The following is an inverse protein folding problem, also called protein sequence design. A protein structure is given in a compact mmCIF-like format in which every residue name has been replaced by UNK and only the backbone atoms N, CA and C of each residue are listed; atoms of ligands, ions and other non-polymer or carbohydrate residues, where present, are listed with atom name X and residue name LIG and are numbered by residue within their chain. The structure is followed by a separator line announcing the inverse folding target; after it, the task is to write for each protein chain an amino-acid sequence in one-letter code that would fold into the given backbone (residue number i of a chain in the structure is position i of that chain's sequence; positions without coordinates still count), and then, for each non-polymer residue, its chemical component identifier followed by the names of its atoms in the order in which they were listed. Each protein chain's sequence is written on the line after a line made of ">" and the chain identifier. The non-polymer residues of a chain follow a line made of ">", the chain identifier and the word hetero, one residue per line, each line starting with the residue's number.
data_IF_751223468189
#
_entry.id   IF_751223468189
#
_cell.length_a   1.000
_cell.length_b   1.000
_cell.length_c   1.000
_cell.angle_alpha   90.00
_cell.angle_beta   90.00
_cell.angle_gamma   90.00
#
_symmetry.space_group_name_H-M   'P 1'
#
loop_
_entity.id
_entity.type
_entity.pdbx_description
1 polymer ?
#
# COMPACT_ATOMS: atom_id res chain seq x y z
N UNK A 1 2.19 6.78 -48.23
CA UNK A 1 0.71 7.18 -47.23
C UNK A 1 0.13 7.96 -47.48
N UNK A 2 -1.17 7.16 -48.55
CA UNK A 2 -1.70 8.34 -48.89
C UNK A 2 -3.34 7.11 -49.40
N UNK A 3 -4.60 7.41 -48.83
CA UNK A 3 -5.62 6.95 -48.83
C UNK A 3 -6.07 5.58 -48.29
N UNK A 4 -6.29 5.31 -46.78
CA UNK A 4 -6.77 4.71 -45.87
C UNK A 4 -8.38 5.21 -45.36
N UNK A 5 -9.24 4.31 -46.47
CA UNK A 5 -11.10 4.65 -46.18
C UNK A 5 -11.60 4.07 -44.58
N UNK A 6 -10.38 4.09 -43.85
CA UNK A 6 -11.20 3.94 -42.19
C UNK A 6 -11.71 5.31 -41.62
N UNK A 7 -12.24 5.24 -40.75
CA UNK A 7 -12.43 6.65 -40.03
C UNK A 7 -11.40 7.13 -39.24
N UNK A 8 -10.64 8.22 -39.32
CA UNK A 8 -9.34 8.68 -38.39
C UNK A 8 -9.82 9.40 -37.28
N UNK A 9 -9.26 8.79 -35.96
CA UNK A 9 -9.39 9.55 -34.71
C UNK A 9 -9.01 10.55 -34.69
N UNK A 10 -7.36 10.25 -35.06
CA UNK A 10 -6.28 11.43 -34.43
C UNK A 10 -5.07 11.67 -35.47
N UNK A 11 -4.62 12.67 -35.43
CA UNK A 11 -3.37 12.68 -36.23
C UNK A 11 -3.85 12.67 -37.72
N UNK A 12 -4.66 13.00 -38.40
CA UNK A 12 -5.06 12.35 -39.71
C UNK A 12 -4.70 10.86 -39.63
N UNK A 13 -5.27 9.69 -39.36
CA UNK A 13 -4.77 8.32 -38.63
C UNK A 13 -5.72 7.86 -38.54
N UNK A 14 -6.24 6.47 -38.95
CA UNK A 14 -6.95 5.59 -38.03
C UNK A 14 -6.78 4.88 -37.55
N UNK A 15 -7.12 4.46 -36.53
CA UNK A 15 -6.59 3.66 -35.44
C UNK A 15 -5.75 2.75 -35.46
N UNK A 16 -5.45 2.06 -36.35
CA UNK A 16 -4.42 0.93 -37.11
C UNK A 16 -3.38 1.60 -37.47
N UNK A 17 -3.47 2.78 -38.47
CA UNK A 17 -2.41 3.35 -38.54
C UNK A 17 -2.04 4.37 -37.13
N UNK A 18 -2.26 4.75 -36.98
CA UNK A 18 -1.95 5.56 -35.41
C UNK A 18 -1.10 4.60 -34.58
N UNK A 19 -2.06 3.44 -33.95
CA UNK A 19 -1.04 2.31 -33.65
C UNK A 19 0.09 1.95 -34.16
N UNK A 20 0.39 1.78 -35.30
CA UNK A 20 1.18 1.39 -36.57
C UNK A 20 2.58 2.70 -36.50
N UNK A 21 2.28 3.76 -36.35
CA UNK A 21 3.00 4.94 -36.51
C UNK A 21 3.64 5.18 -35.03
N UNK A 22 3.03 4.85 -34.18
CA UNK A 22 3.12 5.10 -32.88
C UNK A 22 4.12 3.51 -32.57
N UNK A 23 4.28 2.66 -33.16
CA UNK A 23 4.98 1.28 -32.74
C UNK A 23 6.06 1.32 -34.14
N UNK A 24 5.82 2.31 -34.79
CA UNK A 24 7.19 2.82 -36.06
C UNK A 24 7.46 3.82 -36.24
N UNK A 25 8.61 4.72 -35.30
CA UNK A 25 9.45 5.74 -35.39
C UNK A 25 10.74 4.81 -36.16
N UNK A 26 10.71 4.45 -37.21
CA UNK A 26 12.00 4.37 -37.94
C UNK A 26 13.18 3.54 -37.30
N UNK A 27 13.07 2.22 -36.76
CA UNK A 27 13.57 1.43 -36.10
C UNK A 27 12.91 0.20 -36.42
N UNK A 28 13.09 -1.32 -36.14
CA UNK A 28 12.33 -2.02 -36.07
C UNK A 28 11.98 -2.35 -34.66
N UNK A 29 10.79 -2.87 -34.17
CA UNK A 29 10.55 -3.56 -32.54
C UNK A 29 11.61 -3.90 -32.32
N UNK A 30 12.47 -4.52 -32.53
CA UNK A 30 13.67 -5.37 -32.29
C UNK A 30 14.95 -4.28 -31.85
N UNK A 31 14.54 -3.26 -32.30
CA UNK A 31 15.87 -2.71 -31.77
C UNK A 31 15.55 -1.47 -31.03
N UNK A 32 14.50 -1.57 -29.93
CA UNK A 32 14.71 -0.37 -29.12
C UNK A 32 15.33 -1.43 -27.70
N UNK A 33 16.47 -0.70 -27.10
CA UNK A 33 17.04 -1.18 -26.23
C UNK A 33 16.08 -1.15 -24.78
N UNK A 34 15.41 -2.55 -24.80
CA UNK A 34 13.90 -3.13 -23.43
C UNK A 34 14.99 -2.16 -22.44
N UNK A 35 14.48 -1.22 -21.53
CA UNK A 35 15.24 -1.12 -20.14
C UNK A 35 15.12 -2.17 -19.35
N UNK A 36 16.07 -2.71 -18.80
CA UNK A 36 15.81 -3.63 -17.46
C UNK A 36 15.24 -3.27 -16.57
N UNK A 37 14.34 -4.38 -15.92
CA UNK A 37 14.19 -3.62 -14.48
C UNK A 37 14.68 -3.20 -14.11
N UNK A 38 15.91 -3.31 -13.22
CA UNK A 38 16.77 -2.48 -12.72
C UNK A 38 16.67 -0.73 -13.34
N UNK A 39 16.53 -0.66 -14.41
CA UNK A 39 17.26 0.69 -15.21
C UNK A 39 15.60 1.47 -14.96
N UNK A 40 14.91 0.70 -15.84
CA UNK A 40 13.42 1.21 -14.87
C UNK A 40 13.04 1.76 -13.62
N UNK A 41 13.56 0.48 -12.77
CA UNK A 41 13.46 1.03 -11.26
C UNK A 41 14.39 2.02 -10.71
N UNK A 42 15.43 2.52 -11.15
CA UNK A 42 16.74 3.65 -11.03
C UNK A 42 15.93 4.68 -11.41
N UNK A 43 15.43 4.63 -12.52
CA UNK A 43 14.92 6.09 -13.02
C UNK A 43 13.71 6.72 -12.55
N UNK A 44 12.79 5.46 -11.18
CA UNK A 44 11.99 5.97 -10.61
C UNK A 44 12.35 6.58 -9.33
N UNK A 45 13.64 6.87 -8.92
CA UNK A 45 14.09 6.56 -7.79
C UNK A 45 14.52 8.28 -7.63
N UNK A 46 14.02 9.12 -7.60
CA UNK A 46 14.67 10.25 -6.54
C UNK A 46 16.05 10.34 -6.01
N UNK A 47 17.11 10.77 -6.29
CA UNK A 47 17.93 10.87 -5.85
C UNK A 47 18.91 12.32 -5.31
N UNK A 48 17.91 13.16 -5.44
CA UNK A 48 18.68 14.62 -5.56
C UNK A 48 18.86 15.93 -4.26
N UNK A 49 18.09 14.54 -3.08
CA UNK A 49 18.44 15.28 -1.73
C UNK A 49 20.10 14.13 -1.10
N UNK A 50 20.75 13.36 -1.98
CA UNK A 50 21.68 12.93 -1.38
C UNK A 50 21.86 11.68 -0.76
N UNK A 51 23.07 10.99 -0.31
CA UNK A 51 23.53 9.55 0.20
C UNK A 51 22.27 9.93 1.14
N UNK A 52 22.14 10.56 2.41
CA UNK A 52 21.60 9.93 3.87
C UNK A 52 20.40 10.79 3.76
N UNK A 53 20.02 11.55 2.20
CA UNK A 53 18.28 12.25 2.51
C UNK A 53 17.24 10.81 2.06
N UNK A 54 15.85 10.75 2.40
CA UNK A 54 14.97 9.65 1.20
C UNK A 54 15.11 10.39 0.19
N UNK A 55 14.85 8.72 -0.86
CA UNK A 55 15.37 8.80 -2.06
C UNK A 55 13.39 8.62 -2.42
N UNK A 56 12.96 9.34 -2.28
CA UNK A 56 11.17 9.34 -2.97
C UNK A 56 10.88 8.56 -4.32
N UNK A 57 10.17 7.19 -4.22
CA UNK A 57 9.70 6.83 -5.34
C UNK A 57 8.73 7.82 -6.52
N UNK A 58 8.89 7.93 -7.23
CA UNK A 58 7.97 9.46 -8.01
C UNK A 58 7.42 8.03 -9.18
N UNK A 59 7.34 7.10 -9.10
CA UNK A 59 6.43 6.24 -10.01
C UNK A 59 5.06 5.99 -9.10
N UNK A 60 4.14 4.95 -9.96
CA UNK A 60 3.04 4.52 -9.44
C UNK A 60 3.05 4.07 -7.90
N UNK A 61 1.82 4.63 -7.22
CA UNK A 61 1.92 4.41 -5.53
C UNK A 61 0.32 3.52 -5.53
N UNK A 62 0.16 3.06 -4.34
CA UNK A 62 -1.39 2.49 -3.88
C UNK A 62 -0.71 2.15 -2.51
N UNK A 63 -1.62 2.15 -1.49
CA UNK A 63 -1.62 2.65 0.28
C UNK A 63 -0.46 3.18 0.24
N UNK A 64 -0.07 4.65 -0.61
CA UNK A 64 1.01 5.41 -0.48
C UNK A 64 2.49 4.63 -0.21
N UNK A 65 2.01 3.93 -0.73
CA UNK A 65 3.62 3.09 -0.99
C UNK A 65 3.82 2.82 -2.74
N UNK A 66 5.36 2.81 -2.70
CA UNK A 66 5.59 2.92 -4.17
C UNK A 66 5.49 1.80 -4.92
N UNK A 67 4.77 1.36 -5.85
CA UNK A 67 4.34 0.09 -6.56
C UNK A 67 5.30 -0.10 -7.68
N UNK A 68 6.20 -1.34 -8.13
CA UNK A 68 6.96 -1.74 -9.40
C UNK A 68 6.28 -2.99 -9.81
N UNK A 69 6.43 -2.55 -11.34
CA UNK A 69 6.21 -4.08 -12.29
C UNK A 69 7.23 -4.45 -12.67
N UNK A 70 8.10 -5.46 -12.43
CA UNK A 70 8.87 -6.00 -12.56
C UNK A 70 9.74 -6.66 -14.18
N UNK A 71 8.41 -6.56 -14.84
CA UNK A 71 8.48 -7.07 -16.78
C UNK A 71 8.01 -8.21 -16.44
N UNK A 72 7.35 -8.71 -15.64
CA UNK A 72 7.43 -10.13 -15.49
C UNK A 72 5.72 -10.31 -15.64
N UNK A 73 4.54 -11.62 -15.72
CA UNK A 73 3.15 -11.65 -15.83
C UNK A 73 3.28 -12.64 -15.04
N UNK A 74 2.60 -12.95 -13.74
CA UNK A 74 1.63 -13.89 -13.45
C UNK A 74 1.16 -15.33 -13.97
N UNK A 75 0.40 -16.37 -13.30
CA UNK A 75 0.48 -17.75 -14.18
C UNK A 75 -1.12 -16.75 -15.24
N UNK A 76 -2.05 -16.31 -14.58
CA UNK A 76 -3.18 -15.88 -15.23
C UNK A 76 -3.02 -14.65 -15.96
N UNK A 77 -1.75 -13.97 -16.28
CA UNK A 77 -1.74 -13.24 -17.21
C UNK A 77 -1.46 -11.84 -16.68
N UNK A 78 -2.03 -11.58 -15.71
CA UNK A 78 -2.07 -9.83 -15.17
C UNK A 78 -0.26 -9.69 -14.39
N UNK A 79 -0.13 -8.71 -15.01
CA UNK A 79 1.61 -7.86 -14.42
C UNK A 79 1.40 -8.00 -13.27
N UNK A 80 2.81 -8.81 -13.05
CA UNK A 80 3.46 -8.69 -11.69
C UNK A 80 3.64 -7.53 -10.80
N UNK A 81 2.75 -6.87 -9.95
CA UNK A 81 3.20 -5.95 -9.22
C UNK A 81 3.63 -6.05 -8.00
N UNK A 82 4.43 -5.51 -7.52
CA UNK A 82 5.12 -5.29 -6.12
C UNK A 82 5.33 -4.30 -5.52
N UNK A 83 5.29 -4.03 -4.58
CA UNK A 83 5.98 -2.69 -2.88
C UNK A 83 7.41 -2.47 -3.93
N UNK A 84 7.36 -1.38 -4.59
CA UNK A 84 8.95 -0.63 -4.97
C UNK A 84 10.14 -1.32 -3.52
N UNK A 85 9.83 -0.51 -2.69
CA UNK A 85 10.99 -0.76 -1.69
C UNK A 85 11.29 -2.59 -1.72
N UNK A 86 9.88 -3.55 -1.45
CA UNK A 86 10.39 -4.89 -1.31
C UNK A 86 10.85 -4.72 -2.81
N UNK A 87 10.79 -4.37 -3.99
CA UNK A 87 11.72 -4.90 -5.35
C UNK A 87 12.56 -4.66 -4.87
N UNK A 88 13.23 -3.46 -4.55
CA UNK A 88 14.62 -2.44 -4.52
C UNK A 88 15.38 -3.31 -3.75
N UNK A 89 14.88 -4.04 -2.27
CA UNK A 89 15.36 -4.31 -1.11
C UNK A 89 15.78 -5.90 -1.75
N UNK A 90 15.16 -6.50 -2.22
CA UNK A 90 15.49 -8.10 -3.11
C UNK A 90 16.50 -7.70 -4.21
N UNK A 91 16.72 -6.74 -5.14
CA UNK A 91 17.92 -6.24 -5.84
C UNK A 91 19.07 -5.89 -5.89
N UNK A 92 19.43 -5.06 -4.27
CA UNK A 92 20.17 -4.31 -4.07
C UNK A 92 20.39 -4.27 -2.40
N UNK A 93 19.88 -5.50 -1.51
CA UNK A 93 20.40 -5.40 -0.24
C UNK A 93 20.53 -6.75 -0.03
N UNK A 94 19.51 -7.48 -0.16
CA UNK A 94 19.25 -8.80 -0.13
C UNK A 94 18.17 -9.97 -0.31
N UNK A 95 17.92 -11.17 0.02
CA UNK A 95 16.72 -11.31 -0.03
C UNK A 95 15.80 -11.76 1.63
N UNK A 96 14.40 -11.81 1.46
CA UNK A 96 13.36 -11.71 2.30
C UNK A 96 12.96 -13.00 2.13
N UNK A 97 13.32 -13.86 3.53
CA UNK A 97 12.39 -15.14 3.76
C UNK A 97 11.25 -14.89 4.15
N UNK A 98 10.07 -15.91 4.01
CA UNK A 98 8.72 -15.90 4.47
C UNK A 98 9.04 -15.52 5.80
N UNK A 99 7.62 -14.43 6.26
CA UNK A 99 7.25 -13.82 7.07
C UNK A 99 7.96 -12.29 7.41
N UNK A 100 9.24 -12.19 6.67
CA UNK A 100 9.89 -11.00 6.68
C UNK A 100 9.43 -10.25 5.85
N UNK A 101 9.66 -8.54 6.68
CA UNK A 101 9.44 -7.45 6.00
C UNK A 101 10.68 -6.24 5.72
N UNK A 102 10.65 -5.59 4.64
CA UNK A 102 11.08 -4.36 4.80
C UNK A 102 10.31 -3.60 5.48
N UNK A 103 11.46 -2.47 6.56
CA UNK A 103 11.28 -1.51 7.59
C UNK A 103 11.75 -0.25 7.02
N UNK A 104 10.77 0.82 6.48
CA UNK A 104 11.39 2.49 6.42
C UNK A 104 11.84 2.75 7.68
N UNK A 105 12.73 2.64 8.24
CA UNK A 105 13.43 3.99 9.76
C UNK A 105 13.38 5.42 9.42
N UNK A 106 12.82 5.60 8.29
CA UNK A 106 12.37 6.74 8.54
C UNK A 106 11.10 6.93 7.92
N UNK A 107 10.33 6.14 8.30
CA UNK A 107 8.87 6.30 8.24
C UNK A 107 7.98 7.27 7.15
N UNK A 108 9.01 6.95 6.23
CA UNK A 108 8.42 7.31 4.91
C UNK A 108 8.38 6.50 3.75
N UNK A 109 7.24 5.79 3.75
CA UNK A 109 6.29 4.56 2.82
C UNK A 109 6.86 5.21 1.30
N UNK A 110 7.30 5.67 0.83
CA UNK A 110 7.75 6.24 -0.54
C UNK A 110 9.60 6.21 -0.75
N UNK A 111 9.87 6.32 0.56
CA UNK A 111 11.52 6.01 0.35
C UNK A 111 12.16 4.98 -0.20
N UNK A 112 13.30 5.13 -0.84
CA UNK A 112 13.86 3.83 -1.67
C UNK A 112 15.42 3.68 -1.26
N UNK A 113 15.71 4.83 -0.44
CA UNK A 113 17.37 4.45 0.05
C UNK A 113 17.46 3.42 1.11
N UNK A 114 18.02 2.51 0.29
CA UNK A 114 18.49 1.31 0.82
C UNK A 114 19.04 1.44 2.53
N UNK A 115 19.95 2.58 2.70
CA UNK A 115 20.26 3.01 3.63
C UNK A 115 18.99 3.18 5.15
N UNK A 116 17.70 3.17 4.59
CA UNK A 116 16.73 3.55 5.49
C UNK A 116 15.50 2.68 5.71
N UNK A 117 16.80 1.52 4.78
CA UNK A 117 15.93 -0.41 5.27
C UNK A 117 15.91 -0.91 6.31
N UNK A 118 15.49 -1.50 6.67
CA UNK A 118 15.44 -2.27 7.50
C UNK A 118 15.19 -3.55 7.64
N UNK A 119 15.64 -5.10 7.50
CA UNK A 119 15.01 -6.44 7.52
C UNK A 119 14.30 -6.31 8.94
N UNK A 120 13.08 -6.91 9.38
CA UNK A 120 12.66 -7.58 10.39
C UNK A 120 11.29 -8.06 10.13
N UNK A 121 10.66 -8.70 11.32
CA UNK A 121 9.12 -8.74 11.30
C UNK A 121 8.36 -7.89 11.01
N UNK A 122 6.85 -8.47 10.96
CA UNK A 122 5.48 -7.42 11.64
C UNK A 122 5.22 -7.12 12.81
N UNK A 123 6.48 -7.72 13.82
CA UNK A 123 6.35 -7.37 15.18
C UNK A 123 7.00 -5.90 15.17
N UNK A 124 8.78 -6.21 14.77
CA UNK A 124 9.41 -5.29 14.82
C UNK A 124 8.87 -3.83 14.01
N UNK A 125 8.46 -3.97 12.72
CA UNK A 125 7.54 -2.76 12.18
C UNK A 125 6.53 -2.42 12.92
N UNK A 126 6.08 -3.11 13.82
CA UNK A 126 5.27 -2.62 14.63
C UNK A 126 5.71 -1.83 15.87
N UNK A 127 6.71 -2.22 16.61
CA UNK A 127 7.64 -1.50 17.61
C UNK A 127 8.30 -0.16 17.14
N UNK A 128 8.51 -0.58 16.20
CA UNK A 128 8.88 0.91 15.33
C UNK A 128 8.46 1.69 15.44
N UNK A 129 6.68 1.86 14.53
CA UNK A 129 5.74 2.66 14.73
C UNK A 129 5.26 3.51 16.07
N UNK A 130 5.64 2.58 17.19
CA UNK A 130 5.28 2.61 18.62
C UNK A 130 6.30 4.10 19.13
N UNK A 131 7.68 3.12 18.79
CA UNK A 131 8.98 4.17 19.37
C UNK A 131 8.86 5.07 18.52
N UNK A 132 8.41 5.61 17.60
CA UNK A 132 8.60 7.05 16.70
C UNK A 132 7.01 7.53 16.98
N UNK A 133 6.58 7.36 17.54
CA UNK A 133 4.96 7.82 18.62
C UNK A 133 4.27 7.91 17.14
N UNK A 134 4.02 7.11 16.04
CA UNK A 134 2.81 6.93 14.74
C UNK A 134 1.47 6.19 15.23
N UNK A 135 1.86 5.55 16.16
CA UNK A 135 0.96 4.44 17.02
C UNK A 135 1.18 5.22 18.96
N UNK A 136 0.07 6.36 19.02
CA UNK A 136 -0.19 6.59 20.15
C UNK A 136 -0.93 6.23 20.82
N UNK A 137 -0.34 5.13 21.88
CA UNK A 137 -1.57 4.94 22.61
C UNK A 137 -2.35 3.29 22.40
N UNK A 138 -3.23 2.86 23.84
CA UNK A 138 -4.20 1.63 23.15
C UNK A 138 -5.02 2.57 21.76
N UNK A 139 -5.60 1.70 20.93
CA UNK A 139 -6.54 2.66 20.09
C UNK A 139 -7.89 3.30 20.58
N UNK A 140 -8.56 3.79 19.80
CA UNK A 140 -9.95 4.32 20.08
C UNK A 140 -10.64 3.63 21.37
N UNK A 141 -10.06 2.41 21.28
CA UNK A 141 -10.58 1.36 22.48
C UNK A 141 -9.88 0.72 23.53
N UNK A 142 -9.72 0.93 24.60
CA UNK A 142 -9.33 0.66 25.69
C UNK A 142 -10.28 -0.22 26.42
N UNK A 143 -9.86 -1.42 27.44
CA UNK A 143 -10.54 -2.33 27.73
C UNK A 143 -11.33 -1.69 29.12
N UNK A 144 -11.30 -0.41 29.34
CA UNK A 144 -12.27 0.24 30.45
C UNK A 144 -13.26 0.63 29.21
N UNK A 145 -12.93 1.15 28.10
CA UNK A 145 -14.10 1.55 27.16
C UNK A 145 -14.81 0.63 26.80
N UNK A 146 -14.11 -0.49 26.42
CA UNK A 146 -15.45 -1.68 26.22
C UNK A 146 -16.04 -1.88 26.84
N UNK A 147 -15.56 -2.40 28.27
CA UNK A 147 -16.42 -2.38 29.22
C UNK A 147 -17.79 -1.36 29.70
N UNK A 148 -17.21 0.00 29.38
CA UNK A 148 -18.46 0.81 29.41
C UNK A 148 -19.27 0.92 28.25
N UNK A 149 -18.74 1.15 27.29
CA UNK A 149 -19.46 0.28 25.78
C UNK A 149 -20.54 -0.61 26.00
N UNK A 150 -20.49 -1.50 26.71
CA UNK A 150 -21.05 -2.96 26.81
C UNK A 150 -21.81 -2.69 27.89
N UNK A 151 -21.67 -1.61 28.99
CA UNK A 151 -22.61 -1.25 30.13
C UNK A 151 -23.73 -0.10 29.83
N UNK A 152 -23.70 0.70 28.52
CA UNK A 152 -24.20 1.76 28.64
C UNK A 152 -25.20 1.19 27.02
N UNK A 153 -24.74 0.46 26.35
CA UNK A 153 -25.55 -0.28 25.73
C UNK A 153 -26.22 -1.54 26.30
N UNK A 154 -26.26 -1.59 27.48
CA UNK A 154 -27.26 -2.61 28.50
C UNK A 154 -28.26 -2.13 28.48
N UNK A 155 -28.24 -0.87 29.42
CA UNK A 155 -29.15 -0.07 29.36
C UNK A 155 -30.54 0.24 28.53
N UNK A 156 -29.99 -0.47 27.14
CA UNK A 156 -31.14 -0.14 26.19
C UNK A 156 -31.41 1.53 25.64
N UNK A 157 -31.21 2.33 25.97
CA UNK A 157 -31.48 3.68 26.21
C UNK A 157 -30.58 4.20 24.88
N UNK A 158 -29.44 3.56 24.65
CA UNK A 158 -28.77 3.90 23.39
C UNK A 158 -28.37 3.43 22.14
N UNK A 159 -28.52 3.51 21.13
CA UNK A 159 -28.00 2.79 19.64
C UNK A 159 -27.02 2.36 19.36
N UNK A 160 -26.54 1.34 19.08
CA UNK A 160 -25.48 1.36 18.40
C UNK A 160 -24.66 2.23 17.62
N UNK A 161 -25.54 2.54 16.56
CA UNK A 161 -25.12 3.88 16.11
C UNK A 161 -24.78 4.87 16.42
N UNK A 162 -25.44 5.51 17.63
CA UNK A 162 -25.42 6.65 18.17
C UNK A 162 -23.82 6.34 19.31
N UNK A 163 -23.63 5.20 19.82
CA UNK A 163 -22.73 5.38 20.96
C UNK A 163 -21.15 4.93 20.37
N UNK A 164 -21.91 4.40 18.86
CA UNK A 164 -20.32 4.27 18.19
C UNK A 164 -19.60 5.38 17.93
N UNK A 165 -20.67 6.43 17.44
CA UNK A 165 -20.16 8.01 16.53
C UNK A 165 -19.71 8.14 18.15
N UNK A 166 -19.96 8.12 19.08
CA UNK A 166 -19.64 9.22 20.47
C UNK A 166 -17.77 8.81 20.99
N UNK A 167 -17.92 7.15 20.13
CA UNK A 167 -16.60 6.47 20.55
C UNK A 167 -15.66 6.70 19.24
N UNK A 168 -16.26 7.63 17.99
CA UNK A 168 -15.25 7.51 16.73
C UNK A 168 -14.86 6.39 15.87
N UNK A 169 -15.71 5.25 16.33
CA UNK A 169 -15.58 4.23 15.77
C UNK A 169 -17.04 3.89 14.81
N UNK A 170 -16.13 2.60 13.28
CA UNK A 170 -17.52 2.15 13.03
C UNK A 170 -18.69 1.60 13.95
N UNK A 171 -19.79 1.52 13.78
CA UNK A 171 -20.97 0.86 13.92
C UNK A 171 -21.08 -0.72 14.08
N UNK A 172 -20.07 -1.23 12.84
CA UNK A 172 -19.80 -2.63 13.10
C UNK A 172 -18.96 -3.13 13.61
N UNK A 173 -17.64 -2.49 13.86
CA UNK A 173 -17.00 -2.48 14.83
C UNK A 173 -17.68 -2.39 16.53
N UNK A 174 -18.37 -1.76 16.84
CA UNK A 174 -19.17 -1.39 18.48
C UNK A 174 -20.10 -2.86 18.50
N UNK A 175 -21.02 -2.95 17.27
CA UNK A 175 -21.38 -4.71 16.94
C UNK A 175 -20.61 -5.50 17.40
N UNK A 176 -19.31 -5.79 17.03
CA UNK A 176 -18.52 -6.86 17.74
C UNK A 176 -18.01 -6.56 18.70
N UNK A 177 -17.91 -5.33 19.50
CA UNK A 177 -17.56 -5.29 20.90
C UNK A 177 -18.88 -5.59 21.94
N UNK A 178 -20.23 -5.38 21.69
CA UNK A 178 -20.97 -5.41 22.63
C UNK A 178 -21.34 -7.35 22.59
N UNK A 179 -21.58 -7.62 21.22
CA UNK A 179 -21.42 -8.86 21.10
C UNK A 179 -20.56 -10.14 21.47
N UNK A 180 -19.16 -9.54 22.22
CA UNK A 180 -18.31 -10.14 22.24
C UNK A 180 -17.45 -10.66 21.77
N UNK A 181 -17.35 -10.56 20.19
CA UNK A 181 -16.71 -11.00 19.02
C UNK A 181 -15.58 -10.86 19.15
N UNK A 182 -15.28 -9.35 19.46
CA UNK A 182 -13.64 -9.02 20.04
C UNK A 182 -13.64 -8.88 21.41
N UNK A 183 -12.64 -8.29 21.81
CA UNK A 183 -12.07 -8.20 23.17
C UNK A 183 -12.55 -9.05 24.36
N UNK A 184 -12.42 -10.71 23.90
CA UNK A 184 -12.93 -12.03 24.52
C UNK A 184 -12.27 -11.96 25.84
N UNK A 185 -11.10 -11.13 26.51
CA UNK A 185 -10.42 -11.34 27.69
C UNK A 185 -11.08 -10.05 28.54
N UNK A 186 -12.39 -9.11 27.97
CA UNK A 186 -12.72 -8.65 29.19
C UNK A 186 -14.25 -9.18 29.12
N UNK A 187 -14.58 -10.07 28.88
CA UNK A 187 -15.54 -10.82 29.20
C UNK A 187 -17.48 -10.27 29.13
N UNK A 188 -18.41 -10.94 28.84
CA UNK A 188 -19.45 -9.95 29.08
C UNK A 188 -20.03 -9.41 30.34
N UNK A 189 -20.64 -8.21 29.63
CA UNK A 189 -21.63 -8.23 31.29
C UNK A 189 -23.07 -8.16 31.05
N UNK A 190 -23.43 -7.95 32.36
CA UNK A 190 -24.81 -8.69 33.13
C UNK A 190 -25.49 -7.10 32.51
N UNK A 191 -26.91 -7.59 31.91
CA UNK A 191 -27.78 -6.66 31.47
C UNK A 191 -28.53 -6.52 32.93
N UNK A 192 -28.72 -5.22 33.32
CA UNK A 192 -29.08 -4.73 34.35
C UNK A 192 -30.18 -4.82 33.87
N UNK A 193 -31.71 -5.25 34.36
CA UNK A 193 -33.22 -5.53 34.30
C UNK A 193 -33.88 -4.29 34.28
#
# INVERSE_FOLDING_TARGET
>A
MGDCARKHYAKGMCSKHYLRAWSRKDGTAEDRPQKTAMERYAGLVDRSGGPDACHPWIGAEGNEYGIFWDGTFTKRGHCHNMKAHVWGYRNRVGSLADGEVVRHLCHNKRCQNERHWAKGTPLDNARDSVAAGIHLGPGKMTAERVVEARLRYATGQISQRALAAEYGISEGHLRNIVNCRVWKHVGPVRKVA
#
